data_IF_688391770054
#
_entry.id   IF_688391770054
#
_cell.length_a   1.000
_cell.length_b   1.000
_cell.length_c   1.000
_cell.angle_alpha   90.00
_cell.angle_beta   90.00
_cell.angle_gamma   90.00
#
_symmetry.space_group_name_H-M   'P 1'
#
loop_
_entity.id
_entity.type
_entity.pdbx_description
1 polymer ?
#
# COMPACT_ATOMS: atom_id res chain seq x y z
N UNK A 1 44.51 18.33 34.65
CA UNK A 1 44.67 17.00 33.76
C UNK A 1 44.61 17.32 32.07
N UNK A 2 45.30 17.11 31.28
CA UNK A 2 45.53 17.15 29.64
C UNK A 2 44.57 17.58 28.82
N UNK A 3 44.90 18.80 28.11
CA UNK A 3 45.25 18.88 26.55
C UNK A 3 44.20 19.31 25.40
N UNK A 4 43.64 20.04 25.28
CA UNK A 4 44.52 20.59 23.97
C UNK A 4 45.10 19.61 23.17
N UNK A 5 44.57 19.67 21.97
CA UNK A 5 45.39 19.33 20.66
C UNK A 5 45.08 20.23 19.53
N UNK A 6 46.31 20.30 18.88
CA UNK A 6 46.67 21.11 18.05
C UNK A 6 46.66 20.45 16.46
N UNK A 7 46.25 20.99 15.81
CA UNK A 7 46.63 20.09 14.37
C UNK A 7 47.55 21.14 13.83
N UNK A 8 49.03 20.49 13.01
CA UNK A 8 49.84 20.98 12.00
C UNK A 8 49.56 20.20 10.78
N UNK A 9 49.59 21.43 10.37
CA UNK A 9 50.02 21.23 8.21
C UNK A 9 51.37 20.83 8.25
N UNK A 10 52.21 19.81 7.55
CA UNK A 10 52.88 19.84 6.56
C UNK A 10 53.39 19.23 5.36
N UNK A 11 53.15 19.22 4.58
CA UNK A 11 54.45 18.87 3.08
C UNK A 11 54.56 17.78 3.41
N UNK A 12 55.18 16.86 2.25
CA UNK A 12 55.41 17.62 0.69
C UNK A 12 55.29 15.92 -0.03
N UNK A 13 56.14 16.47 -1.37
CA UNK A 13 56.90 15.44 -2.42
C UNK A 13 56.48 15.34 -3.52
N UNK A 14 56.87 15.70 -4.80
CA UNK A 14 56.54 15.46 -6.15
C UNK A 14 56.94 14.60 -7.09
N UNK A 15 56.97 13.44 -7.49
CA UNK A 15 57.46 12.61 -8.22
C UNK A 15 56.58 12.05 -9.85
N UNK A 16 57.32 12.46 -10.79
CA UNK A 16 56.61 12.41 -12.19
C UNK A 16 57.35 10.89 -12.40
N UNK A 17 57.18 10.25 -13.50
CA UNK A 17 55.95 9.45 -14.00
C UNK A 17 56.58 8.49 -14.36
N UNK A 18 55.35 7.35 -14.86
CA UNK A 18 55.65 5.89 -15.69
C UNK A 18 54.84 5.83 -16.53
N UNK A 19 55.00 5.94 -18.17
CA UNK A 19 54.08 5.64 -19.14
C UNK A 19 54.18 3.89 -19.11
N UNK A 20 52.59 3.40 -18.87
CA UNK A 20 52.43 2.08 -19.34
C UNK A 20 51.72 2.47 -19.92
N UNK A 21 52.00 2.44 -21.65
CA UNK A 21 50.83 1.61 -22.52
C UNK A 21 50.44 0.29 -22.05
N UNK A 22 49.36 0.63 -21.34
CA UNK A 22 48.73 -0.44 -21.42
C UNK A 22 46.66 -0.03 -22.38
N UNK A 23 46.97 -0.63 -23.42
CA UNK A 23 45.76 -1.33 -24.23
C UNK A 23 44.67 -1.28 -23.83
N UNK A 24 43.90 -0.90 -23.35
CA UNK A 24 42.55 -1.18 -22.98
C UNK A 24 41.56 -1.16 -23.94
N UNK A 25 41.28 -2.64 -24.51
CA UNK A 25 40.57 -2.29 -25.75
C UNK A 25 39.00 -1.59 -25.02
N UNK A 26 38.34 -0.94 -25.57
CA UNK A 26 37.45 0.10 -25.02
C UNK A 26 36.15 -1.25 -25.90
N UNK A 27 35.54 -1.83 -25.24
CA UNK A 27 34.59 -2.75 -25.24
C UNK A 27 33.43 -1.59 -25.71
N UNK A 28 32.63 -1.26 -26.58
CA UNK A 28 31.54 -0.95 -26.45
C UNK A 28 30.58 -1.42 -25.62
N UNK A 29 30.23 -1.80 -24.65
CA UNK A 29 28.98 -2.61 -23.84
C UNK A 29 27.94 -1.66 -24.58
N UNK A 30 26.99 -2.58 -25.88
CA UNK A 30 26.01 -1.79 -26.12
C UNK A 30 24.84 -1.99 -24.41
N UNK A 31 24.72 -0.91 -24.09
CA UNK A 31 23.60 -0.56 -23.18
C UNK A 31 22.25 -1.14 -24.00
N UNK A 32 21.73 -2.59 -23.95
CA UNK A 32 20.32 -2.53 -24.38
C UNK A 32 19.64 -1.45 -23.22
N UNK A 33 18.83 -0.61 -24.04
CA UNK A 33 17.98 -0.19 -22.90
C UNK A 33 16.88 -1.56 -22.72
N UNK A 34 16.68 -1.97 -21.41
CA UNK A 34 15.59 -2.55 -21.42
C UNK A 34 14.03 -1.81 -21.22
N UNK A 35 13.68 -1.50 -22.20
CA UNK A 35 12.31 -1.27 -22.53
C UNK A 35 11.71 -2.15 -21.14
N UNK A 36 11.25 -1.29 -20.19
CA UNK A 36 10.61 -2.16 -19.33
C UNK A 36 9.33 -1.49 -19.65
N UNK A 37 8.62 -2.59 -21.09
CA UNK A 37 7.09 -2.29 -21.39
C UNK A 37 6.75 -2.34 -19.64
N UNK A 38 6.03 -1.33 -19.36
CA UNK A 38 4.54 -1.55 -18.46
C UNK A 38 3.56 -2.23 -19.25
N UNK A 39 3.39 -3.91 -18.99
CA UNK A 39 2.03 -4.49 -19.35
C UNK A 39 0.94 -3.46 -18.98
N UNK A 40 -0.35 -3.12 -19.75
CA UNK A 40 -1.23 -2.80 -19.51
C UNK A 40 -1.88 -3.20 -18.02
N UNK A 41 -2.23 -2.83 -17.02
CA UNK A 41 -3.07 -3.47 -15.67
C UNK A 41 -4.08 -4.24 -16.21
N UNK A 42 -4.15 -5.33 -16.06
CA UNK A 42 -4.73 -6.38 -16.61
C UNK A 42 -6.08 -5.97 -15.12
N UNK A 43 -7.40 -5.59 -15.69
CA UNK A 43 -7.96 -5.37 -14.28
C UNK A 43 -8.50 -7.11 -13.55
N UNK A 44 -9.30 -7.01 -12.40
CA UNK A 44 -9.08 -8.58 -11.62
C UNK A 44 -10.30 -8.89 -12.40
N UNK A 45 -9.94 -10.76 -12.43
CA UNK A 45 -10.84 -11.18 -13.00
C UNK A 45 -12.51 -11.40 -12.93
N UNK A 46 -12.95 -11.00 -11.91
CA UNK A 46 -14.26 -10.34 -11.79
C UNK A 46 -14.88 -9.30 -11.59
N UNK A 47 -13.73 -8.36 -12.91
CA UNK A 47 -13.83 -6.72 -13.17
C UNK A 47 -15.46 -6.79 -14.28
N UNK A 48 -16.15 -5.86 -13.81
CA UNK A 48 -17.55 -5.33 -14.75
C UNK A 48 -16.86 -5.40 -16.32
N UNK A 49 -17.59 -5.40 -17.33
CA UNK A 49 -17.39 -4.79 -18.49
C UNK A 49 -17.31 -3.36 -18.96
N UNK A 50 -16.53 -2.99 -19.45
CA UNK A 50 -16.76 -1.41 -19.88
C UNK A 50 -17.49 -0.64 -19.80
N UNK A 51 -17.92 0.02 -19.50
CA UNK A 51 -18.87 1.24 -19.18
C UNK A 51 -19.33 2.36 -20.38
N UNK A 52 -19.81 3.02 -20.88
CA UNK A 52 -20.39 3.48 -21.91
C UNK A 52 -18.97 4.98 -21.82
N UNK A 53 -18.95 5.39 -20.58
CA UNK A 53 -17.92 6.76 -20.21
C UNK A 53 -16.41 6.07 -20.43
N UNK A 54 -16.23 4.54 -19.81
CA UNK A 54 -14.77 4.18 -20.33
C UNK A 54 -14.64 3.85 -21.54
N UNK A 55 -15.51 3.60 -22.58
CA UNK A 55 -15.52 3.79 -23.99
C UNK A 55 -15.19 4.74 -24.80
N UNK A 56 -15.79 5.97 -23.97
CA UNK A 56 -15.77 6.68 -24.97
C UNK A 56 -14.60 7.46 -24.43
N UNK A 57 -13.94 7.27 -23.61
CA UNK A 57 -13.09 8.58 -22.60
C UNK A 57 -11.55 7.80 -23.42
N UNK A 58 -11.77 6.32 -23.50
CA UNK A 58 -10.36 5.64 -23.61
C UNK A 58 -9.31 5.73 -22.81
N UNK A 59 -9.44 5.89 -21.68
CA UNK A 59 -8.91 6.74 -20.50
C UNK A 59 -7.73 5.37 -20.12
N UNK A 60 -6.43 5.45 -20.24
CA UNK A 60 -5.33 4.54 -19.94
C UNK A 60 -5.77 4.17 -18.81
N UNK A 61 -6.18 2.74 -17.86
CA UNK A 61 -6.13 2.39 -16.76
C UNK A 61 -4.55 2.71 -16.17
N UNK A 62 -4.34 3.43 -15.08
CA UNK A 62 -3.07 3.89 -14.17
C UNK A 62 -3.50 2.87 -13.01
N UNK A 63 -2.62 1.54 -12.31
CA UNK A 63 -2.73 1.46 -11.44
C UNK A 63 -2.44 2.12 -10.54
N UNK A 64 -3.18 2.87 -9.38
CA UNK A 64 -2.86 3.35 -8.23
C UNK A 64 -1.71 2.99 -7.35
N UNK A 65 -1.00 4.11 -6.88
CA UNK A 65 -0.14 3.26 -5.80
C UNK A 65 -0.54 2.77 -4.88
N UNK A 66 0.06 1.08 -4.81
CA UNK A 66 -0.48 0.52 -3.42
C UNK A 66 -0.76 0.98 -2.20
N UNK A 67 -1.66 1.40 -1.07
CA UNK A 67 -1.38 2.02 -0.01
C UNK A 67 -0.20 1.22 0.58
N UNK A 68 0.80 2.03 1.39
CA UNK A 68 1.51 1.47 2.47
C UNK A 68 1.34 1.54 4.06
N UNK A 69 1.81 0.89 5.17
CA UNK A 69 1.80 0.86 6.05
C UNK A 69 0.48 0.19 6.83
N UNK A 70 -0.70 -0.85 5.92
CA UNK A 70 -1.63 -1.69 5.93
C UNK A 70 -1.05 -2.59 7.04
N UNK A 71 -1.86 -3.25 7.95
CA UNK A 71 -1.86 -4.34 8.10
C UNK A 71 -1.83 -4.44 10.09
N UNK A 72 -1.81 -5.61 10.32
CA UNK A 72 -1.51 -6.01 12.21
C UNK A 72 -1.29 -5.14 13.07
N UNK A 73 -1.82 -4.44 13.90
CA UNK A 73 -0.82 -3.76 15.34
C UNK A 73 -1.10 -4.89 16.35
N UNK A 74 -0.10 -4.54 17.34
CA UNK A 74 -0.51 -5.19 18.40
C UNK A 74 -1.91 -4.73 19.23
N UNK A 75 -2.40 -6.02 20.21
CA UNK A 75 -3.67 -6.35 20.68
C UNK A 75 -5.27 -6.24 20.02
N UNK A 76 -4.57 -7.18 18.79
CA UNK A 76 -5.47 -7.72 17.72
C UNK A 76 -6.29 -6.71 16.96
N UNK A 77 -5.69 -5.83 16.70
CA UNK A 77 -6.00 -4.12 16.32
C UNK A 77 -5.77 -4.36 14.76
N UNK A 78 -6.25 -3.71 13.93
CA UNK A 78 -5.69 -3.11 12.72
C UNK A 78 -4.84 -1.74 13.10
N UNK A 79 -3.68 -1.16 12.03
CA UNK A 79 -3.50 -0.43 11.80
C UNK A 79 -4.23 0.67 11.15
N UNK A 80 -4.33 2.07 11.79
CA UNK A 80 -5.39 3.11 11.91
C UNK A 80 -5.40 4.25 10.14
N UNK A 81 -5.81 4.09 9.51
CA UNK A 81 -5.87 5.71 8.53
C UNK A 81 -5.77 6.43 9.16
N UNK A 82 -4.34 7.10 9.07
CA UNK A 82 -3.89 8.25 9.51
C UNK A 82 -3.92 9.31 8.71
N UNK A 83 -4.38 9.44 7.58
CA UNK A 83 -4.13 10.00 6.65
C UNK A 83 -5.95 11.25 6.18
N UNK A 84 -6.41 11.08 7.50
CA UNK A 84 -8.01 11.76 7.57
C UNK A 84 -8.88 12.01 6.43
N UNK A 85 -8.54 11.20 4.95
CA UNK A 85 -9.35 11.16 3.90
C UNK A 85 -10.42 10.42 3.53
N UNK A 86 -11.54 10.70 2.65
CA UNK A 86 -12.52 9.75 2.79
C UNK A 86 -12.75 8.61 2.00
N UNK A 87 -11.07 8.49 1.40
CA UNK A 87 -11.21 6.63 0.59
C UNK A 87 -10.35 5.98 1.88
N UNK A 88 -10.53 6.26 3.11
CA UNK A 88 -9.56 5.00 3.71
C UNK A 88 -10.80 4.98 5.19
N UNK A 89 -11.49 3.64 5.63
CA UNK A 89 -12.11 3.87 6.72
C UNK A 89 -11.51 2.55 7.78
N UNK A 90 -11.78 2.96 8.71
CA UNK A 90 -11.20 2.08 10.02
C UNK A 90 -11.79 1.60 11.38
N UNK A 91 -11.45 0.38 11.74
CA UNK A 91 -12.41 0.08 12.94
C UNK A 91 -11.21 0.06 13.99
N UNK A 92 -9.96 0.80 13.81
CA UNK A 92 -8.91 0.47 14.81
C UNK A 92 -8.37 1.71 14.94
N UNK A 93 -9.08 2.77 15.11
CA UNK A 93 -8.67 4.66 15.79
C UNK A 93 -7.21 4.02 16.52
N UNK A 94 -6.08 5.01 16.29
CA UNK A 94 -4.56 4.92 16.91
C UNK A 94 -5.23 5.68 19.01
N UNK A 95 -6.18 6.36 19.07
CA UNK A 95 -6.55 6.60 20.56
C UNK A 95 -8.29 6.45 20.14
N UNK A 96 -8.72 5.52 20.78
CA UNK A 96 -10.39 5.82 21.53
C UNK A 96 -10.33 6.78 23.10
N UNK A 97 -9.59 7.47 23.52
CA UNK A 97 -10.17 8.36 24.53
C UNK A 97 -11.35 8.60 24.20
N UNK A 98 -11.99 8.50 25.32
CA UNK A 98 -13.53 8.97 25.54
C UNK A 98 -13.94 10.56 24.84
N UNK A 99 -12.94 10.87 24.79
CA UNK A 99 -13.06 12.39 24.38
C UNK A 99 -12.37 12.77 22.95
N UNK A 100 -12.26 11.58 22.52
CA UNK A 100 -11.93 11.60 20.72
C UNK A 100 -13.28 11.04 19.54
N UNK A 101 -13.95 10.43 21.07
CA UNK A 101 -15.34 9.48 20.16
C UNK A 101 -16.53 10.34 21.05
N UNK A 102 -16.64 11.42 22.48
CA UNK A 102 -18.01 11.51 22.92
C UNK A 102 -17.13 12.87 23.69
N UNK A 103 -16.35 13.47 23.88
CA UNK A 103 -16.28 14.30 25.07
C UNK A 103 -16.53 15.90 24.40
N UNK A 104 -17.31 16.78 25.55
CA UNK A 104 -17.43 17.85 25.55
C UNK A 104 -18.37 19.00 24.48
N UNK A 105 -18.72 18.33 23.34
CA UNK A 105 -19.95 19.34 22.71
C UNK A 105 -20.65 19.02 21.30
N UNK A 106 -20.98 18.15 21.01
CA UNK A 106 -21.39 18.13 19.87
C UNK A 106 -20.52 17.87 18.87
N UNK A 107 -19.41 17.03 18.69
CA UNK A 107 -18.38 16.78 17.49
C UNK A 107 -18.85 15.38 17.19
N UNK A 108 -19.53 15.04 16.73
CA UNK A 108 -19.94 13.26 16.37
C UNK A 108 -18.85 12.42 15.72
N UNK A 109 -18.04 11.24 16.45
CA UNK A 109 -17.27 10.39 15.74
C UNK A 109 -16.81 10.45 14.37
N UNK A 110 -16.00 10.86 13.89
CA UNK A 110 -15.31 11.19 12.60
C UNK A 110 -15.86 9.80 11.79
N UNK A 111 -16.50 10.37 10.67
CA UNK A 111 -17.53 9.40 9.91
C UNK A 111 -17.14 8.64 9.32
N UNK A 112 -15.83 8.29 9.42
CA UNK A 112 -14.80 7.60 8.53
C UNK A 112 -14.48 6.13 9.76
N UNK A 113 -14.61 6.51 10.99
CA UNK A 113 -14.74 5.30 11.96
C UNK A 113 -15.67 4.41 11.74
N UNK A 114 -15.37 2.95 12.05
CA UNK A 114 -16.34 2.15 11.74
C UNK A 114 -16.21 1.12 12.73
N UNK A 115 -17.67 0.98 13.72
CA UNK A 115 -16.85 0.13 14.90
C UNK A 115 -16.70 -1.13 14.64
N UNK A 116 -15.94 -1.51 15.50
CA UNK A 116 -15.56 -3.23 14.64
C UNK A 116 -16.66 -4.39 15.01
N UNK A 117 -16.52 -4.89 14.00
CA UNK A 117 -17.62 -6.67 13.88
C UNK A 117 -17.38 -6.91 15.33
N UNK A 118 -18.39 -7.23 16.19
CA UNK A 118 -18.35 -8.81 17.23
C UNK A 118 -18.65 -10.10 16.41
N UNK A 119 -17.89 -11.33 16.72
CA UNK A 119 -18.61 -12.88 16.53
C UNK A 119 -18.67 -13.59 17.85
N UNK A 120 -19.69 -14.22 17.58
CA UNK A 120 -19.72 -15.56 18.75
C UNK A 120 -19.77 -16.54 17.75
N UNK A 121 -18.42 -16.99 17.70
CA UNK A 121 -17.76 -17.98 17.12
C UNK A 121 -16.51 -18.52 17.29
N UNK A 122 -16.09 -19.50 16.98
CA UNK A 122 -14.74 -19.77 16.78
C UNK A 122 -13.86 -19.10 15.77
N UNK A 123 -12.87 -18.43 16.30
CA UNK A 123 -12.28 -17.80 15.34
C UNK A 123 -12.33 -18.13 13.90
N UNK A 124 -11.92 -19.55 13.82
CA UNK A 124 -12.26 -20.14 12.15
C UNK A 124 -13.22 -20.39 11.22
N UNK A 125 -14.44 -19.98 11.93
CA UNK A 125 -15.27 -20.38 11.67
C UNK A 125 -15.90 -18.66 11.36
N UNK A 126 -15.52 -17.87 12.23
CA UNK A 126 -15.05 -16.39 11.88
C UNK A 126 -15.53 -16.05 10.65
N UNK A 127 -13.69 -16.29 10.56
CA UNK A 127 -12.90 -16.00 9.18
C UNK A 127 -13.49 -16.75 7.73
N UNK A 128 -14.04 -17.67 8.04
CA UNK A 128 -14.64 -18.60 6.99
C UNK A 128 -15.68 -17.75 6.53
N UNK A 129 -16.61 -17.30 7.68
CA UNK A 129 -17.76 -16.58 6.84
C UNK A 129 -17.31 -14.93 6.39
N UNK A 130 -16.39 -14.12 7.14
CA UNK A 130 -15.48 -12.99 6.05
C UNK A 130 -15.32 -13.65 4.81
N UNK A 131 -14.44 -14.68 4.46
CA UNK A 131 -13.74 -15.44 3.25
C UNK A 131 -15.07 -15.49 2.70
N UNK A 132 -16.12 -15.88 2.87
CA UNK A 132 -17.17 -16.08 2.56
C UNK A 132 -18.09 -14.64 1.64
N UNK A 133 -18.17 -13.76 2.54
CA UNK A 133 -18.76 -12.18 2.40
C UNK A 133 -17.98 -11.67 1.14
N UNK A 134 -16.67 -11.60 1.55
CA UNK A 134 -15.74 -11.28 0.01
C UNK A 134 -16.04 -12.00 -0.80
N UNK A 135 -15.90 -13.35 -1.06
CA UNK A 135 -16.08 -14.19 -2.16
C UNK A 135 -17.42 -13.83 -3.18
N UNK A 136 -18.45 -13.84 -2.30
CA UNK A 136 -19.86 -13.57 -2.23
C UNK A 136 -20.20 -12.05 -2.96
N UNK A 137 -19.11 -11.26 -2.65
CA UNK A 137 -19.25 -9.62 -3.05
C UNK A 137 -19.37 -9.48 -4.35
N UNK A 138 -20.57 -8.84 -4.84
CA UNK A 138 -20.66 -8.56 -6.44
C UNK A 138 -19.36 -7.38 -6.52
N UNK A 139 -19.28 -7.31 -7.72
CA UNK A 139 -17.60 -5.88 -7.76
C UNK A 139 -19.51 -4.82 -8.70
N UNK A 140 -18.96 -4.03 -8.43
CA UNK A 140 -19.68 -2.74 -8.74
C UNK A 140 -20.95 -2.20 -7.93
N UNK A 141 -21.33 -2.76 -7.13
CA UNK A 141 -22.44 -1.91 -6.29
C UNK A 141 -22.05 -0.75 -5.91
N UNK A 142 -22.79 -0.31 -6.37
CA UNK A 142 -23.56 1.02 -5.88
C UNK A 142 -22.29 2.05 -7.17
N UNK A 143 -21.86 1.69 -8.08
CA UNK A 143 -21.27 2.20 -9.05
C UNK A 143 -19.30 2.38 -8.27
N UNK A 144 -19.52 1.50 -7.42
CA UNK A 144 -17.90 1.37 -6.78
C UNK A 144 -16.99 -0.08 -7.12
N UNK A 145 -16.04 0.38 -7.08
CA UNK A 145 -14.84 -1.06 -7.99
C UNK A 145 -15.46 -2.35 -8.32
N UNK A 146 -15.92 -1.55 -9.65
CA UNK A 146 -16.07 -1.66 -10.80
C UNK A 146 -15.04 -2.57 -11.59
N UNK A 147 -13.79 -1.95 -10.97
CA UNK A 147 -12.46 -2.95 -11.42
C UNK A 147 -12.47 -4.32 -10.64
N UNK A 148 -13.27 -4.55 -10.05
CA UNK A 148 -13.23 -5.81 -9.55
C UNK A 148 -12.92 -5.73 -8.11
N UNK A 149 -12.02 -6.79 -7.64
CA UNK A 149 -11.26 -7.27 -6.29
C UNK A 149 -10.40 -8.79 -6.77
N UNK A 150 -9.53 -8.61 -5.77
CA UNK A 150 -9.02 -10.00 -5.49
C UNK A 150 -8.40 -9.64 -3.91
N UNK A 151 -8.11 -11.04 -3.85
CA UNK A 151 -7.77 -12.00 -1.65
C UNK A 151 -6.19 -11.66 -2.68
N UNK A 152 -5.27 -10.74 -1.98
CA UNK A 152 -3.95 -10.16 -1.58
C UNK A 152 -3.52 -11.03 -0.75
N UNK A 153 -3.73 -11.04 0.82
CA UNK A 153 -3.16 -11.70 1.99
C UNK A 153 -3.61 -12.37 2.84
N UNK A 154 -3.58 -13.21 2.79
CA UNK A 154 -4.26 -14.46 4.63
C UNK A 154 -3.18 -14.66 5.13
N UNK A 155 -3.21 -14.68 6.57
CA UNK A 155 -2.60 -14.88 7.54
C UNK A 155 -3.13 -15.65 8.98
N UNK A 156 -3.46 -16.62 9.31
CA UNK A 156 -4.09 -17.36 10.87
C UNK A 156 -3.26 -17.55 11.44
N UNK A 157 -3.22 -17.15 12.93
CA UNK A 157 -2.16 -17.45 13.57
C UNK A 157 -2.71 -17.44 15.15
N UNK A 158 -3.51 -18.55 15.73
CA UNK A 158 -3.80 -18.78 17.05
C UNK A 158 -5.05 -18.82 17.51
N UNK A 159 -4.71 -17.42 17.57
CA UNK A 159 -5.76 -16.64 18.11
C UNK A 159 -5.95 -15.01 17.36
N UNK A 160 -5.36 -14.92 15.99
CA UNK A 160 -5.77 -14.03 15.31
C UNK A 160 -5.79 -14.32 13.72
N UNK A 161 -6.88 -13.79 13.03
CA UNK A 161 -6.79 -13.31 11.59
C UNK A 161 -6.26 -12.13 10.77
N UNK A 162 -5.50 -11.97 10.02
CA UNK A 162 -5.50 -11.04 9.16
C UNK A 162 -5.76 -11.51 7.42
N UNK A 163 -6.74 -10.48 6.71
CA UNK A 163 -7.35 -10.99 5.66
C UNK A 163 -7.03 -9.21 4.98
N UNK A 164 -6.36 -9.77 3.84
CA UNK A 164 -6.24 -8.38 2.97
C UNK A 164 -6.71 -8.37 1.52
N UNK A 165 -7.96 -7.89 1.31
CA UNK A 165 -8.26 -8.01 0.01
C UNK A 165 -8.16 -6.48 -1.00
N UNK A 166 -7.92 -6.46 -2.14
CA UNK A 166 -7.76 -5.13 -2.83
C UNK A 166 -8.70 -4.89 -3.75
N UNK A 167 -8.76 -3.99 -3.89
CA UNK A 167 -10.43 -3.18 -4.90
C UNK A 167 -9.63 -2.69 -5.78
N UNK A 168 -10.47 -2.42 -6.95
CA UNK A 168 -9.80 -1.72 -8.05
C UNK A 168 -11.39 -0.71 -8.63
N UNK A 169 -10.74 0.34 -8.93
CA UNK A 169 -11.96 1.24 -9.90
C UNK A 169 -11.97 0.33 -11.20
N UNK A 170 -13.15 1.06 -11.80
CA UNK A 170 -13.64 0.37 -13.38
C UNK A 170 -12.87 1.23 -14.49
N UNK A 171 -13.02 2.71 -14.35
CA UNK A 171 -12.32 3.31 -15.13
C UNK A 171 -11.26 4.07 -15.19
N UNK A 172 -10.24 3.67 -14.22
CA UNK A 172 -9.50 4.71 -13.53
C UNK A 172 -8.14 3.60 -13.75
N UNK A 173 -8.49 2.36 -12.61
CA UNK A 173 -7.63 1.42 -12.20
C UNK A 173 -7.26 2.18 -11.04
N UNK A 174 -7.82 3.11 -10.35
CA UNK A 174 -6.98 2.98 -9.16
C UNK A 174 -7.05 1.79 -8.19
N UNK A 175 -6.21 2.01 -7.09
CA UNK A 175 -6.65 0.36 -6.19
C UNK A 175 -7.13 0.96 -4.97
N UNK A 176 -7.69 0.44 -4.33
CA UNK A 176 -8.59 0.67 -3.00
C UNK A 176 -8.20 -0.34 -2.01
N UNK A 177 -8.34 -0.48 -0.83
CA UNK A 177 -8.05 -1.84 0.38
C UNK A 177 -8.86 -2.02 0.85
#
# INVERSE_FOLDING_TARGET
EIMKEVSPLLTWSSAKPVSHFSSRRVTLGALLPLALTSWPSVAFENRLPPDELELKYKTPRTAGPMPKDLGPRDGARLKACTDGKPHCFSSSPDSFADDDLYDDGGAAAADWLVEPFRYDKPLEGAVADVRKAIAAYPPGQRGIDGGGFKKVRETVSGNSAYLYVQYESLRRGYVDD
#
